data_IF_602497425355
#
_entry.id   IF_602497425355
#
_cell.length_a   1.000
_cell.length_b   1.000
_cell.length_c   1.000
_cell.angle_alpha   90.00
_cell.angle_beta   90.00
_cell.angle_gamma   90.00
#
_symmetry.space_group_name_H-M   'P 1'
#
loop_
_entity.id
_entity.type
_entity.pdbx_description
1 polymer ?
#
# COMPACT_ATOMS: atom_id res chain seq x y z
N UNK A 1 -14.64 -26.48 22.95
CA UNK A 1 -13.34 -26.53 23.22
C UNK A 1 -12.79 -24.85 22.35
N UNK A 2 -12.38 -23.40 23.19
CA UNK A 2 -12.19 -22.35 22.74
C UNK A 2 -10.43 -22.54 22.31
N UNK A 3 -9.89 -22.55 21.58
CA UNK A 3 -8.42 -23.00 20.80
C UNK A 3 -7.99 -21.09 21.01
N UNK A 4 -7.39 -21.08 22.24
CA UNK A 4 -6.62 -19.86 22.83
C UNK A 4 -6.07 -19.36 21.30
N UNK A 5 -6.42 -18.72 20.56
CA UNK A 5 -4.89 -17.38 20.06
C UNK A 5 -4.03 -16.97 20.46
N UNK A 6 -2.95 -17.56 20.71
CA UNK A 6 -2.08 -16.99 21.27
C UNK A 6 -1.43 -15.51 20.52
N UNK A 7 -1.65 -14.94 21.57
CA UNK A 7 -1.70 -13.25 21.11
C UNK A 7 -0.08 -13.02 20.97
N UNK A 8 0.34 -12.74 20.46
CA UNK A 8 2.12 -12.53 19.74
C UNK A 8 2.29 -11.35 20.21
N UNK A 9 3.22 -11.18 21.66
CA UNK A 9 3.10 -10.15 21.88
C UNK A 9 4.75 -9.71 21.13
N UNK A 10 4.81 -8.72 20.57
CA UNK A 10 5.88 -8.41 20.01
C UNK A 10 6.72 -7.24 20.77
N UNK A 11 8.10 -8.44 21.09
CA UNK A 11 9.53 -7.17 21.03
C UNK A 11 9.42 -6.17 20.57
N UNK A 12 9.77 -4.96 21.22
CA UNK A 12 9.68 -3.64 20.70
C UNK A 12 11.06 -3.79 20.21
N UNK A 13 11.89 -4.17 19.29
CA UNK A 13 13.40 -3.69 18.93
C UNK A 13 12.69 -3.00 17.51
N UNK A 14 12.96 -1.85 17.86
CA UNK A 14 12.12 -0.60 16.27
C UNK A 14 13.30 -1.32 15.16
N UNK A 15 12.46 -2.40 14.58
CA UNK A 15 12.72 -2.84 13.17
C UNK A 15 12.30 -2.00 12.27
N UNK A 16 12.78 -0.57 12.05
CA UNK A 16 12.15 0.26 11.08
C UNK A 16 13.41 -0.32 9.93
N UNK A 17 12.96 -0.54 8.73
CA UNK A 17 13.51 -1.07 7.22
C UNK A 17 14.08 0.44 7.13
N UNK A 18 15.54 -0.01 6.83
CA UNK A 18 16.87 0.95 6.06
C UNK A 18 15.88 1.21 4.52
N UNK A 19 15.91 2.40 4.87
CA UNK A 19 15.09 3.54 3.73
C UNK A 19 16.09 3.05 2.19
N UNK A 20 17.44 2.65 2.57
CA UNK A 20 18.20 2.84 1.33
C UNK A 20 18.13 0.59 0.70
N UNK A 21 17.88 -0.05 2.03
CA UNK A 21 17.67 -1.27 1.63
C UNK A 21 16.23 -1.47 0.71
N UNK A 22 15.30 -0.70 1.30
CA UNK A 22 13.91 0.06 0.39
C UNK A 22 13.96 0.30 -1.15
N UNK A 23 14.55 1.11 -1.40
CA UNK A 23 15.33 1.82 -2.61
C UNK A 23 16.00 0.48 -4.00
N UNK A 24 17.02 -0.24 -3.01
CA UNK A 24 17.42 -0.90 -3.62
C UNK A 24 16.58 -2.09 -4.09
N UNK A 25 15.91 -2.69 -3.38
CA UNK A 25 14.56 -3.58 -3.54
C UNK A 25 13.80 -3.64 -4.79
N UNK A 26 12.99 -1.80 -4.43
CA UNK A 26 12.07 -1.45 -5.44
C UNK A 26 12.85 -0.89 -6.61
N UNK A 27 14.01 -0.37 -6.14
CA UNK A 27 14.33 -0.24 -7.49
C UNK A 27 15.51 -0.95 -9.02
N UNK A 28 16.00 -1.77 -7.98
CA UNK A 28 16.68 -2.85 -8.93
C UNK A 28 15.79 -4.63 -9.12
N UNK A 29 15.41 -4.69 -7.74
CA UNK A 29 15.33 -6.23 -7.34
C UNK A 29 13.58 -6.44 -8.10
N UNK A 30 12.77 -5.69 -7.73
CA UNK A 30 11.37 -5.55 -7.63
C UNK A 30 11.34 -5.51 -9.26
N UNK A 31 11.78 -4.87 -9.87
CA UNK A 31 11.20 -4.29 -11.27
C UNK A 31 11.59 -5.64 -12.38
N UNK A 32 12.65 -6.28 -11.86
CA UNK A 32 12.97 -7.79 -12.34
C UNK A 32 11.78 -8.90 -12.22
N UNK A 33 11.52 -8.75 -11.30
CA UNK A 33 10.08 -9.90 -11.11
C UNK A 33 9.06 -9.76 -11.08
N UNK A 34 8.65 -8.22 -11.71
CA UNK A 34 7.43 -7.69 -11.89
C UNK A 34 6.56 -8.56 -13.17
N UNK A 35 5.58 -9.18 -12.92
CA UNK A 35 4.59 -9.88 -13.92
C UNK A 35 4.26 -8.18 -15.07
N UNK A 36 4.29 -7.99 -16.42
CA UNK A 36 3.42 -7.15 -16.73
C UNK A 36 2.37 -6.97 -16.50
N UNK A 37 1.48 -6.10 -16.66
CA UNK A 37 0.08 -5.81 -16.82
C UNK A 37 -0.18 -6.60 -14.88
N UNK A 38 0.41 -5.60 -14.09
CA UNK A 38 -0.60 -5.64 -12.87
C UNK A 38 -2.10 -5.04 -12.68
N UNK A 39 -1.86 -4.41 -13.56
CA UNK A 39 -3.35 -3.57 -13.82
C UNK A 39 -4.41 -3.94 -13.84
N UNK A 40 -4.26 -5.27 -14.78
CA UNK A 40 -5.58 -6.11 -14.90
C UNK A 40 -5.73 -7.41 -13.91
N UNK A 41 -4.73 -7.23 -12.74
CA UNK A 41 -4.78 -8.65 -12.03
C UNK A 41 -5.33 -8.36 -10.66
N UNK A 42 -5.73 -7.31 -10.39
CA UNK A 42 -6.35 -7.27 -9.04
C UNK A 42 -7.74 -6.41 -8.86
N UNK A 43 -8.29 -6.35 -8.48
CA UNK A 43 -9.75 -5.94 -8.24
C UNK A 43 -9.75 -4.38 -8.28
N UNK A 44 -8.94 -3.77 -7.41
CA UNK A 44 -8.92 -2.47 -7.25
C UNK A 44 -7.60 -1.97 -7.72
N UNK A 45 -6.87 -2.71 -8.57
CA UNK A 45 -6.00 -1.44 -9.66
C UNK A 45 -6.36 -1.54 -10.78
N UNK A 46 -5.86 -0.57 -11.68
CA UNK A 46 -5.89 -0.68 -13.11
C UNK A 46 -7.55 0.06 -13.45
N UNK A 47 -7.72 -0.19 -13.98
CA UNK A 47 -9.33 0.55 -14.85
C UNK A 47 -10.25 0.83 -13.45
N UNK A 48 -10.62 -0.48 -12.79
CA UNK A 48 -11.66 -0.10 -11.76
C UNK A 48 -11.30 0.89 -11.01
N UNK A 49 -10.18 1.15 -10.91
CA UNK A 49 -9.87 2.77 -9.89
C UNK A 49 -9.74 3.93 -10.57
N UNK A 50 -9.49 3.72 -11.42
CA UNK A 50 -9.55 4.69 -12.47
C UNK A 50 -11.17 5.41 -12.62
N UNK A 51 -12.01 4.37 -12.77
CA UNK A 51 -13.66 5.28 -13.16
C UNK A 51 -13.93 4.92 -11.71
N UNK A 52 -13.17 4.75 -10.14
CA UNK A 52 -13.43 5.62 -8.82
C UNK A 52 -13.62 6.83 -8.99
N UNK A 53 -12.58 7.74 -9.77
CA UNK A 53 -12.27 9.34 -9.71
C UNK A 53 -12.70 9.88 -10.74
N UNK A 54 -13.39 10.80 -10.11
CA UNK A 54 -13.99 12.07 -11.13
C UNK A 54 -12.79 13.12 -11.76
N UNK A 55 -13.10 13.40 -12.75
CA UNK A 55 -12.37 14.55 -13.53
C UNK A 55 -11.59 15.92 -12.26
N UNK A 56 -12.33 16.19 -11.82
CA UNK A 56 -12.05 17.06 -10.95
C UNK A 56 -10.79 16.97 -9.57
N UNK A 57 -10.93 15.20 -8.80
CA UNK A 57 -10.48 15.44 -7.93
C UNK A 57 -8.83 15.43 -8.37
N UNK A 58 -8.50 15.72 -6.75
CA UNK A 58 -6.80 15.50 -6.95
C UNK A 58 -6.56 14.24 -6.41
N UNK A 59 -6.03 13.07 -6.87
CA UNK A 59 -5.47 12.00 -6.02
C UNK A 59 -3.89 11.65 -5.85
N UNK A 60 -3.67 11.08 -4.82
CA UNK A 60 -2.51 10.72 -4.56
C UNK A 60 -2.20 9.49 -4.09
N UNK A 61 -1.12 9.04 -5.31
CA UNK A 61 -0.78 7.46 -5.60
C UNK A 61 0.50 7.27 -4.80
N UNK A 62 0.39 6.72 -3.67
CA UNK A 62 1.52 6.33 -2.04
C UNK A 62 2.23 5.37 -2.54
N UNK A 63 3.40 5.43 -3.07
CA UNK A 63 4.19 4.20 -3.50
C UNK A 63 3.68 4.20 -4.62
N UNK A 64 3.67 4.70 -5.49
CA UNK A 64 2.86 4.54 -7.46
C UNK A 64 4.00 3.36 -7.83
N UNK A 65 5.40 3.40 -7.66
CA UNK A 65 5.94 2.42 -8.50
C UNK A 65 6.31 3.21 -9.93
N UNK A 66 5.87 2.46 -10.95
CA UNK A 66 5.94 2.96 -12.59
C UNK A 66 4.85 3.75 -13.06
N UNK A 67 4.35 4.14 -12.00
CA UNK A 67 3.25 5.23 -11.85
C UNK A 67 2.17 4.87 -13.00
N UNK A 68 1.46 3.47 -12.71
CA UNK A 68 0.51 3.34 -14.11
C UNK A 68 -0.95 4.07 -14.32
N UNK A 69 -1.09 4.89 -13.26
CA UNK A 69 -2.33 5.55 -13.63
C UNK A 69 -2.00 7.20 -14.16
N UNK A 70 -0.64 7.24 -14.37
CA UNK A 70 -0.01 8.53 -14.91
C UNK A 70 -0.79 8.76 -16.56
N UNK A 71 -1.44 10.02 -16.55
CA UNK A 71 -2.02 10.22 -17.96
C UNK A 71 -3.30 9.17 -17.82
N UNK A 72 -3.96 8.71 -17.03
CA UNK A 72 -5.67 8.15 -17.30
C UNK A 72 -6.32 8.68 -16.00
N UNK A 73 -5.64 9.24 -15.10
CA UNK A 73 -5.95 10.45 -13.79
C UNK A 73 -5.36 11.93 -14.40
N UNK A 74 -6.57 12.57 -14.61
CA UNK A 74 -6.38 13.97 -15.06
C UNK A 74 -5.45 14.36 -13.64
N UNK A 75 -5.76 14.79 -12.47
CA UNK A 75 -5.23 15.27 -11.40
C UNK A 75 -4.35 14.42 -10.43
N UNK A 76 -3.65 13.33 -11.20
CA UNK A 76 -2.71 12.43 -10.49
C UNK A 76 -1.60 12.78 -10.25
N UNK A 77 -0.97 12.49 -8.73
CA UNK A 77 0.59 12.83 -8.25
C UNK A 77 0.97 11.74 -7.63
N UNK A 78 2.01 11.27 -8.03
CA UNK A 78 2.20 9.68 -7.38
C UNK A 78 3.79 10.02 -7.29
N UNK A 79 3.51 9.64 -5.30
CA UNK A 79 5.34 9.53 -5.08
C UNK A 79 5.52 8.04 -4.57
N UNK A 80 7.10 7.84 -5.01
CA UNK A 80 7.87 6.59 -4.13
C UNK A 80 8.89 7.18 -4.04
N UNK A 81 9.69 6.00 -3.04
CA UNK A 81 10.85 5.88 -2.48
C UNK A 81 11.84 5.75 -3.55
N UNK A 82 11.73 5.73 -4.63
CA UNK A 82 12.80 4.94 -6.08
C UNK A 82 12.59 6.14 -6.93
N UNK A 83 13.22 6.47 -8.13
CA UNK A 83 13.20 7.42 -9.16
C UNK A 83 12.66 6.24 -10.44
N UNK A 84 11.72 5.75 -10.35
CA UNK A 84 11.13 4.60 -11.43
C UNK A 84 9.84 5.58 -11.91
N UNK A 85 9.23 6.47 -12.21
CA UNK A 85 8.38 6.91 -12.61
C UNK A 85 7.46 8.05 -12.54
N UNK A 86 7.55 8.31 -10.75
CA UNK A 86 7.43 8.99 -9.68
C UNK A 86 6.79 10.75 -10.31
N UNK A 87 6.49 11.30 -9.75
CA UNK A 87 6.09 12.88 -10.13
C UNK A 87 7.01 13.41 -8.85
N UNK A 88 7.25 12.39 -7.65
CA UNK A 88 8.54 13.08 -6.76
C UNK A 88 9.13 11.71 -5.83
N UNK A 89 10.18 12.10 -5.60
CA UNK A 89 10.77 10.86 -5.29
C UNK A 89 10.88 11.20 -3.45
N UNK A 90 10.01 9.99 -2.90
CA UNK A 90 9.77 11.26 -1.41
C UNK A 90 9.05 9.67 -0.54
N UNK A 91 9.59 9.48 0.34
CA UNK A 91 8.90 8.40 1.51
C UNK A 91 7.72 9.21 1.87
N UNK A 92 6.42 8.22 2.35
CA UNK A 92 5.04 8.67 2.82
C UNK A 92 5.81 9.33 4.01
N UNK A 93 6.20 9.01 5.28
CA UNK A 93 6.74 9.45 6.38
C UNK A 93 7.22 11.21 6.66
N UNK A 94 8.11 11.25 5.10
CA UNK A 94 8.61 12.24 4.89
C UNK A 94 7.82 13.54 3.79
N UNK A 95 6.68 13.13 3.52
CA UNK A 95 5.75 13.75 2.80
C UNK A 95 5.32 14.83 3.38
N UNK A 96 5.41 15.86 2.88
CA UNK A 96 5.19 17.29 3.23
C UNK A 96 4.63 18.17 2.37
N UNK A 97 3.23 18.49 1.84
CA UNK A 97 2.91 19.39 1.14
C UNK A 97 1.72 20.41 1.80
N UNK A 98 1.62 21.55 1.21
CA UNK A 98 0.18 22.59 1.21
C UNK A 98 -0.57 21.72 0.09
N UNK A 99 -0.90 21.12 -0.95
CA UNK A 99 -1.69 20.75 -1.52
C UNK A 99 -2.51 19.52 -0.96
N UNK A 100 -4.06 19.48 -0.80
CA UNK A 100 -4.67 18.48 -0.18
C UNK A 100 -5.37 17.91 -1.54
N UNK A 101 -5.53 16.49 -1.14
CA UNK A 101 -5.77 15.67 -2.24
C UNK A 101 -7.40 14.76 -1.43
N UNK A 102 -8.04 14.63 -2.52
CA UNK A 102 -9.85 13.97 -2.66
C UNK A 102 -9.49 12.42 -2.15
N UNK A 103 -8.36 11.77 -2.99
CA UNK A 103 -8.42 10.36 -2.88
C UNK A 103 -7.38 10.23 -2.98
N UNK A 104 -7.01 9.10 -2.17
CA UNK A 104 -5.23 8.49 -1.87
C UNK A 104 -5.57 6.76 -2.29
N UNK A 105 -4.34 6.56 -3.16
CA UNK A 105 -3.79 5.17 -3.41
C UNK A 105 -3.19 4.69 -2.38
N UNK A 106 -3.54 3.47 -1.80
CA UNK A 106 -2.24 2.77 -0.82
C UNK A 106 -1.84 1.46 -1.82
N UNK A 107 -1.34 1.26 -2.38
CA UNK A 107 -1.90 -0.29 -3.08
C UNK A 107 -0.18 -1.26 -3.11
N UNK A 108 0.11 -1.40 -1.64
CA UNK A 108 1.01 -2.16 -1.67
C UNK A 108 1.87 -1.45 -1.12
N UNK A 109 2.27 -0.36 -0.65
CA UNK A 109 3.24 0.82 -0.48
C UNK A 109 3.68 1.20 1.34
N UNK A 110 2.22 1.06 1.83
CA UNK A 110 2.40 0.79 3.30
C UNK A 110 2.76 -0.52 4.34
N UNK A 111 3.34 -1.06 3.90
CA UNK A 111 3.88 -2.32 4.30
C UNK A 111 5.08 -2.80 4.92
N UNK A 112 5.72 -1.84 5.00
CA UNK A 112 7.11 -2.32 6.02
C UNK A 112 7.68 -1.22 7.05
N UNK A 113 8.28 -2.05 7.92
CA UNK A 113 8.44 -1.72 9.43
C UNK A 113 7.69 -1.91 10.47
N UNK A 114 7.60 -1.60 11.72
CA UNK A 114 6.90 -1.59 12.79
C UNK A 114 5.74 -0.31 12.86
N UNK A 115 5.02 -1.18 14.05
CA UNK A 115 3.59 -0.19 14.11
C UNK A 115 3.83 1.19 14.46
N UNK A 116 5.25 2.05 15.16
CA UNK A 116 4.98 2.90 14.62
C UNK A 116 5.37 3.86 13.66
N UNK A 117 6.50 3.24 13.20
CA UNK A 117 6.59 3.71 11.35
C UNK A 117 4.71 3.51 10.69
N UNK A 118 3.89 2.82 10.56
CA UNK A 118 2.99 2.08 9.78
C UNK A 118 2.12 3.68 10.57
N UNK A 119 2.01 4.00 11.95
CA UNK A 119 1.71 5.31 12.63
C UNK A 119 1.44 6.33 11.78
N UNK A 120 3.10 6.22 11.75
CA UNK A 120 3.61 8.12 10.78
C UNK A 120 3.04 7.93 9.83
N UNK A 121 3.38 6.61 8.95
CA UNK A 121 3.49 6.91 7.26
C UNK A 121 1.52 6.99 7.24
N UNK A 122 0.70 6.59 7.89
CA UNK A 122 -0.67 7.08 8.09
C UNK A 122 -1.15 8.09 8.69
N UNK A 123 -0.28 8.82 9.86
CA UNK A 123 -0.37 10.05 9.85
C UNK A 123 -0.43 11.16 8.50
N UNK A 124 0.84 10.65 8.39
CA UNK A 124 1.22 11.74 7.09
C UNK A 124 0.69 11.75 5.93
N UNK A 125 0.08 10.61 5.35
CA UNK A 125 -1.38 10.20 4.37
C UNK A 125 -2.04 11.32 4.67
N UNK A 126 -3.12 10.89 5.96
CA UNK A 126 -3.84 11.87 6.49
C UNK A 126 -4.13 13.32 6.42
N UNK A 127 -2.67 13.51 7.01
CA UNK A 127 -2.12 15.30 6.83
C UNK A 127 -2.26 15.33 5.35
N UNK A 128 -1.79 15.06 4.46
CA UNK A 128 -2.04 15.31 3.25
C UNK A 128 -3.14 15.12 2.46
N UNK A 129 -4.81 14.67 3.28
CA UNK A 129 -6.14 14.50 2.73
C UNK A 129 -7.02 15.81 2.88
N UNK A 130 -7.86 15.72 1.90
CA UNK A 130 -8.97 17.00 2.14
C UNK A 130 -9.89 16.35 3.40
N UNK A 131 -10.84 17.27 4.70
CA UNK A 131 -12.02 16.72 4.60
C UNK A 131 -13.28 15.98 3.75
N UNK A 132 -13.65 14.73 3.79
CA UNK A 132 -14.48 14.21 2.92
C UNK A 132 -13.40 13.59 2.18
N UNK A 133 -12.33 13.29 2.13
CA UNK A 133 -11.75 12.16 1.07
C UNK A 133 -12.18 10.81 1.37
N UNK A 134 -11.54 9.89 0.39
CA UNK A 134 -11.65 8.38 0.30
C UNK A 134 -10.42 7.68 0.13
N UNK A 135 -10.03 6.64 0.90
CA UNK A 135 -8.49 6.06 0.61
C UNK A 135 -8.58 4.72 0.30
N UNK A 136 -8.14 4.31 -0.97
CA UNK A 136 -8.12 2.84 -1.44
C UNK A 136 -6.53 1.73 -1.11
N UNK A 137 -6.92 0.84 -0.37
CA UNK A 137 -5.99 0.13 0.05
C UNK A 137 -6.00 -1.05 -0.60
N UNK A 138 -4.57 -1.52 -1.23
CA UNK A 138 -4.72 -3.25 -0.98
C UNK A 138 -3.50 -3.56 0.14
N UNK A 139 -3.46 -4.65 0.73
CA UNK A 139 -2.62 -4.79 1.70
C UNK A 139 -2.31 -6.28 1.41
N UNK A 140 -1.14 -6.92 1.94
CA UNK A 140 -0.39 -8.41 2.20
C UNK A 140 -1.03 -8.77 3.58
N UNK A 141 -2.00 -9.62 3.09
CA UNK A 141 -2.68 -10.62 4.24
C UNK A 141 -1.68 -11.14 4.88
N UNK A 142 -0.74 -10.97 5.79
CA UNK A 142 0.04 -11.70 6.48
C UNK A 142 1.31 -12.72 6.11
N UNK A 143 1.35 -12.31 4.93
CA UNK A 143 2.40 -13.12 4.33
C UNK A 143 3.39 -12.39 4.28
N UNK A 144 4.65 -13.29 4.05
CA UNK A 144 6.20 -12.25 3.54
C UNK A 144 6.11 -12.21 1.96
N UNK A 145 7.10 -11.40 1.94
CA UNK A 145 7.40 -11.20 0.40
C UNK A 145 8.63 -12.30 0.17
N UNK A 146 8.01 -13.93 -0.12
CA UNK A 146 8.47 -15.02 0.15
C UNK A 146 9.36 -15.00 -1.88
N UNK A 147 9.05 -14.14 -2.73
CA UNK A 147 9.84 -14.55 -4.12
C UNK A 147 11.19 -14.06 -4.20
N UNK A 148 12.15 -13.99 -3.25
CA UNK A 148 13.35 -13.39 -3.05
C UNK A 148 14.05 -13.76 -1.87
N UNK A 149 15.25 -14.22 -2.07
CA UNK A 149 16.54 -14.12 -0.91
C UNK A 149 16.08 -12.85 0.01
N UNK A 150 16.29 -11.51 -1.02
CA UNK A 150 16.60 -10.35 -0.70
C UNK A 150 15.18 -10.02 0.08
N UNK A 151 13.93 -10.34 -0.83
CA UNK A 151 12.40 -9.63 0.08
C UNK A 151 12.17 -10.23 1.99
N UNK A 152 12.60 -11.43 1.74
CA UNK A 152 13.43 -11.99 3.11
C UNK A 152 13.88 -10.86 4.13
N UNK A 153 14.63 -10.38 3.95
CA UNK A 153 15.17 -9.15 5.11
C UNK A 153 14.49 -8.35 5.02
N UNK A 154 13.15 -8.02 4.14
CA UNK A 154 12.26 -6.78 4.32
C UNK A 154 11.03 -6.86 5.85
N UNK A 155 11.17 -6.19 6.69
CA UNK A 155 10.24 -5.82 7.61
C UNK A 155 8.91 -5.75 7.22
N UNK A 156 8.15 -7.08 6.64
CA UNK A 156 7.18 -6.59 6.10
C UNK A 156 5.78 -6.38 7.57
N UNK A 157 5.46 -6.01 7.15
CA UNK A 157 3.63 -5.53 8.51
C UNK A 157 2.73 -6.28 8.15
N UNK A 158 2.12 -7.22 8.60
CA UNK A 158 0.38 -8.08 8.70
C UNK A 158 -0.21 -7.53 8.83
N UNK A 159 -0.77 -7.37 7.45
CA UNK A 159 -2.15 -6.11 7.67
C UNK A 159 -2.76 -7.83 8.23
N UNK A 160 -4.65 -6.79 9.11
CA UNK A 160 -5.29 -7.45 8.69
C UNK A 160 -6.30 -6.55 9.38
N UNK A 161 -7.86 -6.68 9.52
CA UNK A 161 -9.08 -5.98 9.97
C UNK A 161 -8.85 -5.11 10.68
N UNK A 162 -8.32 -5.86 11.94
CA UNK A 162 -8.73 -4.94 13.19
C UNK A 162 -6.89 -3.68 13.14
N UNK A 163 -6.52 -4.00 12.62
CA UNK A 163 -5.24 -2.93 12.01
C UNK A 163 -6.04 -1.85 11.58
N UNK A 164 -6.51 -2.19 10.65
CA UNK A 164 -7.25 -0.64 9.85
C UNK A 164 -8.35 -0.40 10.61
N UNK A 165 -9.32 -1.00 11.88
CA UNK A 165 -10.36 -0.85 12.22
C UNK A 165 -9.23 0.62 13.58
N UNK A 166 -8.44 -0.07 14.25
CA UNK A 166 -7.64 0.60 15.40
C UNK A 166 -7.41 2.44 14.69
N UNK A 167 -6.09 2.28 13.53
CA UNK A 167 -5.97 3.21 12.60
C UNK A 167 -7.33 4.26 12.06
N UNK A 168 -8.44 3.40 11.62
CA UNK A 168 -9.54 4.85 11.73
C UNK A 168 -10.15 5.12 13.02
N UNK A 169 -10.12 4.48 14.12
CA UNK A 169 -10.42 5.15 15.29
C UNK A 169 -9.50 6.26 15.54
N UNK A 170 -8.25 5.95 15.13
CA UNK A 170 -7.16 7.28 15.74
C UNK A 170 -7.18 8.47 14.57
N UNK A 171 -7.70 8.32 13.39
CA UNK A 171 -8.09 9.47 12.33
C UNK A 171 -9.62 9.37 11.99
N UNK A 172 -9.66 10.59 11.59
CA UNK A 172 -11.26 11.37 11.09
C UNK A 172 -11.89 9.86 10.08
N UNK A 173 -11.80 8.86 9.94
CA UNK A 173 -11.84 7.77 9.07
C UNK A 173 -12.60 6.89 9.82
N UNK A 174 -13.62 6.18 8.18
CA UNK A 174 -14.17 4.62 8.86
C UNK A 174 -13.98 3.54 8.03
N UNK A 175 -14.07 2.57 8.15
CA UNK A 175 -13.69 1.54 7.04
C UNK A 175 -14.93 1.07 6.39
N UNK A 176 -15.24 1.15 5.05
CA UNK A 176 -16.64 1.75 4.19
C UNK A 176 -17.16 -0.12 3.47
N UNK A 177 -15.57 -0.07 3.28
CA UNK A 177 -15.56 -1.61 2.33
C UNK A 177 -14.46 -2.39 2.98
N UNK A 178 -14.18 -3.52 2.67
CA UNK A 178 -13.39 -4.97 3.33
C UNK A 178 -13.72 -6.01 1.89
N UNK A 179 -12.58 -6.21 1.93
CA UNK A 179 -12.69 -7.40 0.68
C UNK A 179 -11.30 -8.58 0.64
N UNK A 180 -11.43 -9.60 1.28
CA UNK A 180 -10.16 -10.37 1.12
C UNK A 180 -10.41 -11.31 -0.86
N UNK A 181 -9.30 -11.40 -1.45
CA UNK A 181 -9.11 -11.65 -2.37
C UNK A 181 -7.70 -12.64 -2.38
N UNK A 182 -8.41 -13.69 -2.14
CA UNK A 182 -7.34 -15.02 -2.69
C UNK A 182 -7.23 -15.42 -3.98
N UNK A 183 -6.25 -15.25 -4.70
CA UNK A 183 -6.40 -15.79 -6.11
C UNK A 183 -5.29 -16.55 -6.50
N UNK A 184 -4.96 -17.64 -7.35
CA UNK A 184 -3.79 -18.41 -8.12
C UNK A 184 -3.44 -18.20 -9.33
N UNK A 185 -2.46 -17.94 -9.29
CA UNK A 185 -1.58 -17.41 -10.85
C UNK A 185 -0.32 -18.35 -11.15
N UNK A 186 -0.21 -18.54 -12.66
CA UNK A 186 0.78 -19.27 -13.12
C UNK A 186 2.31 -18.18 -13.26
N UNK A 187 3.21 -18.23 -12.75
CA UNK A 187 4.40 -17.08 -13.42
C UNK A 187 4.67 -17.88 -14.32
N UNK A 188 5.36 -17.13 -15.10
CA UNK A 188 5.88 -17.40 -16.61
C UNK A 188 6.87 -18.41 -16.88
N UNK A 189 7.05 -18.67 -15.18
CA UNK A 189 7.83 -20.59 -15.73
C UNK A 189 6.86 -21.51 -15.57
N UNK A 190 5.93 -21.18 -15.24
CA UNK A 190 4.87 -22.44 -14.46
C UNK A 190 4.91 -22.83 -13.94
N UNK A 191 5.24 -21.99 -12.37
CA UNK A 191 5.18 -22.48 -11.15
C UNK A 191 3.70 -21.65 -10.85
N UNK A 192 2.49 -22.29 -9.87
CA UNK A 192 1.45 -22.03 -9.60
C UNK A 192 1.85 -20.68 -8.39
N UNK A 193 1.43 -19.74 -8.07
CA UNK A 193 1.85 -18.87 -6.89
C UNK A 193 -0.06 -18.53 -6.81
N UNK A 194 0.25 -18.81 -4.67
CA UNK A 194 -1.13 -17.98 -4.57
C UNK A 194 -1.14 -16.78 -3.43
N UNK A 195 -2.00 -15.99 -4.18
CA UNK A 195 -1.44 -14.53 -3.93
C UNK A 195 -2.66 -13.95 -2.53
N UNK A 196 -2.24 -13.92 -1.37
CA UNK A 196 -3.57 -13.30 -0.46
C UNK A 196 -3.06 -11.59 -0.65
N UNK A 197 -4.95 -11.04 -0.45
CA UNK A 197 -4.77 -10.00 -0.80
C UNK A 197 -5.85 -9.49 -0.28
N UNK A 198 -6.01 -8.06 0.84
CA UNK A 198 -6.87 -7.50 1.45
C UNK A 198 -7.33 -5.94 0.29
N UNK A 199 -8.11 -5.58 0.46
CA UNK A 199 -8.71 -4.85 -0.19
C UNK A 199 -9.59 -3.50 0.97
N UNK A 200 -9.40 -2.13 1.04
CA UNK A 200 -10.41 -1.83 1.83
C UNK A 200 -10.38 -0.59 1.65
N UNK A 201 -11.58 0.28 1.72
CA UNK A 201 -11.99 1.36 1.13
C UNK A 201 -11.75 2.68 2.92
N UNK A 202 -11.76 3.66 2.79
CA UNK A 202 -11.43 4.14 4.01
C UNK A 202 -12.61 5.61 3.58
N UNK A 203 -13.58 6.18 4.19
CA UNK A 203 -13.91 7.54 4.02
C UNK A 203 -13.91 7.97 5.30
N UNK A 204 -13.64 9.75 5.37
CA UNK A 204 -13.70 10.11 5.98
C UNK A 204 -15.00 10.84 6.86
N UNK A 205 -15.27 10.73 7.89
CA UNK A 205 -16.63 10.80 8.95
C UNK A 205 -16.98 12.15 8.50
#
# INVERSE_FOLDING_TARGET
>A
MVTSEKTQTYSSTDINPNKELLREYFGEHWPKQRISDWMDLYRWTGKRLIDEVEDHEHVLDVGCGSNPFKGKIKNLHGIDITDIGCDEVVAIEDFETEKKYDVAFVLGSINFGDWNLINKQVRSLVNALKPKSRIYWRCNAGQPHENSGFGKQLPFWRWNLNHHIMLTQMHPFEVTEFMPDDWTTKLPDGKEINLKRQYYKWESK
#
